data_IF_740479356010
#
_entry.id   IF_740479356010
#
_cell.length_a   1.000
_cell.length_b   1.000
_cell.length_c   1.000
_cell.angle_alpha   90.00
_cell.angle_beta   90.00
_cell.angle_gamma   90.00
#
_symmetry.space_group_name_H-M   'P 1'
#
loop_
_entity.id
_entity.type
_entity.pdbx_description
1 polymer ?
#
# COMPACT_ATOMS: atom_id res chain seq x y z
N UNK A 1 2.06 -3.49 -24.66
CA UNK A 1 2.26 -4.94 -24.19
C UNK A 1 0.91 -4.90 -22.89
N UNK A 2 1.15 -3.90 -22.10
CA UNK A 2 0.70 -3.73 -20.91
C UNK A 2 -0.96 -3.58 -20.55
N UNK A 3 -1.08 -2.71 -21.97
CA UNK A 3 -2.52 -2.63 -22.04
C UNK A 3 -3.37 -3.92 -22.42
N UNK A 4 -2.71 -5.01 -23.30
CA UNK A 4 -3.93 -6.30 -23.11
C UNK A 4 -3.16 -6.97 -22.24
N UNK A 5 -2.67 -7.00 -21.02
CA UNK A 5 -2.48 -7.78 -19.93
C UNK A 5 -3.67 -7.19 -18.41
N UNK A 6 -3.63 -6.03 -18.85
CA UNK A 6 -4.90 -5.27 -17.65
C UNK A 6 -6.03 -5.29 -18.45
N UNK A 7 -6.60 -6.15 -19.90
CA UNK A 7 -7.49 -5.98 -20.55
C UNK A 7 -7.69 -7.88 -20.14
N UNK A 8 -7.17 -8.36 -19.96
CA UNK A 8 -7.32 -10.05 -19.47
C UNK A 8 -7.30 -10.09 -18.33
N UNK A 9 -6.96 -9.59 -17.56
CA UNK A 9 -6.91 -9.42 -16.08
C UNK A 9 -8.08 -9.83 -15.22
N UNK A 10 -9.27 -9.19 -15.71
CA UNK A 10 -10.65 -9.46 -15.20
C UNK A 10 -11.11 -10.62 -15.91
N UNK A 11 -10.99 -11.43 -17.05
CA UNK A 11 -11.77 -12.14 -17.98
C UNK A 11 -10.58 -13.55 -17.24
N UNK A 12 -9.16 -13.51 -17.11
CA UNK A 12 -8.48 -14.16 -16.16
C UNK A 12 -9.64 -14.55 -14.87
N UNK A 13 -9.44 -13.62 -13.88
CA UNK A 13 -9.95 -13.83 -12.82
C UNK A 13 -11.21 -14.58 -13.02
N UNK A 14 -12.56 -14.33 -13.93
CA UNK A 14 -13.50 -14.92 -14.16
C UNK A 14 -13.71 -16.69 -14.09
N UNK A 15 -12.77 -17.19 -14.79
CA UNK A 15 -12.15 -18.24 -14.88
C UNK A 15 -11.83 -18.87 -13.71
N UNK A 16 -10.93 -18.08 -12.69
CA UNK A 16 -10.38 -18.40 -11.44
C UNK A 16 -11.36 -18.60 -10.53
N UNK A 17 -12.25 -17.51 -10.76
CA UNK A 17 -13.50 -17.50 -9.64
C UNK A 17 -14.31 -18.77 -10.57
N UNK A 18 -14.59 -19.26 -11.51
CA UNK A 18 -15.23 -20.42 -11.88
C UNK A 18 -15.13 -21.63 -11.10
N UNK A 19 -13.85 -22.04 -11.49
CA UNK A 19 -13.15 -23.01 -11.17
C UNK A 19 -13.04 -22.89 -9.59
N UNK A 20 -12.71 -21.84 -8.94
CA UNK A 20 -12.69 -22.23 -7.51
C UNK A 20 -14.35 -22.24 -7.01
N UNK A 21 -15.40 -21.56 -7.58
CA UNK A 21 -16.92 -22.02 -7.46
C UNK A 21 -16.78 -23.91 -7.87
N UNK A 22 -16.37 -24.33 -8.82
CA UNK A 22 -16.52 -25.87 -9.12
C UNK A 22 -16.05 -26.81 -7.97
N UNK A 23 -15.05 -26.08 -7.24
CA UNK A 23 -14.24 -26.70 -5.81
C UNK A 23 -15.26 -26.43 -4.81
N UNK A 24 -15.60 -25.02 -4.46
CA UNK A 24 -16.50 -25.30 -3.39
C UNK A 24 -17.59 -26.02 -3.24
N UNK A 25 -18.95 -26.36 -4.21
CA UNK A 25 -19.98 -26.30 -4.29
C UNK A 25 -19.17 -27.86 -4.94
N UNK A 26 -18.24 -28.55 -5.14
CA UNK A 26 -18.21 -29.73 -5.25
C UNK A 26 -18.64 -31.18 -4.33
N UNK A 27 -19.49 -32.04 -4.35
CA UNK A 27 -20.08 -33.01 -3.71
C UNK A 27 -19.35 -33.72 -2.80
N UNK A 28 -17.65 -33.34 -3.26
CA UNK A 28 -16.14 -34.50 -2.69
C UNK A 28 -15.66 -32.86 -1.79
N UNK A 29 -16.59 -32.16 -1.33
CA UNK A 29 -15.84 -30.70 -0.61
C UNK A 29 -15.31 -31.16 0.92
N UNK A 30 -16.28 -32.50 1.60
CA UNK A 30 -15.52 -32.42 2.88
C UNK A 30 -14.23 -33.26 2.27
N UNK A 31 -14.12 -34.32 1.51
CA UNK A 31 -12.55 -34.95 1.12
C UNK A 31 -11.10 -34.00 0.75
N UNK A 32 -11.94 -33.20 -0.03
CA UNK A 32 -10.60 -32.31 -1.03
C UNK A 32 -10.55 -31.20 0.23
N UNK A 33 -11.31 -30.49 1.51
CA UNK A 33 -11.17 -29.80 2.75
C UNK A 33 -9.84 -30.52 3.28
N UNK A 34 -10.41 -31.42 3.48
CA UNK A 34 -9.57 -32.36 4.19
C UNK A 34 -7.95 -32.42 4.00
N UNK A 35 -7.83 -32.78 2.78
CA UNK A 35 -6.70 -33.14 1.79
C UNK A 35 -6.04 -31.59 1.07
N UNK A 36 -6.61 -30.48 0.95
CA UNK A 36 -5.85 -29.20 0.39
C UNK A 36 -5.93 -28.56 2.02
N UNK A 37 -7.07 -28.21 3.19
CA UNK A 37 -6.95 -27.82 4.00
C UNK A 37 -7.81 -26.81 4.30
N UNK A 38 -8.15 -26.64 5.47
CA UNK A 38 -9.23 -25.69 5.76
C UNK A 38 -9.40 -23.99 5.39
N UNK A 39 -8.15 -24.02 5.53
CA UNK A 39 -7.61 -22.40 5.29
C UNK A 39 -8.18 -21.95 3.66
N UNK A 40 -7.57 -22.80 2.79
CA UNK A 40 -7.58 -22.55 1.15
C UNK A 40 -8.96 -22.38 0.87
N UNK A 41 -10.15 -23.46 1.39
CA UNK A 41 -11.30 -23.35 1.66
C UNK A 41 -11.86 -22.25 1.65
N UNK A 42 -11.63 -21.60 2.82
CA UNK A 42 -11.94 -20.25 3.52
C UNK A 42 -11.50 -19.08 2.31
N UNK A 43 -10.04 -19.05 1.67
CA UNK A 43 -9.45 -18.00 1.27
C UNK A 43 -10.80 -18.71 -0.34
N UNK A 44 -11.17 -19.37 -1.05
CA UNK A 44 -11.88 -19.43 -2.00
C UNK A 44 -13.24 -18.67 -1.57
N UNK A 45 -14.06 -19.48 -0.42
CA UNK A 45 -15.28 -18.51 -0.07
C UNK A 45 -15.47 -16.82 0.01
N UNK A 46 -13.88 -16.38 0.70
CA UNK A 46 -13.41 -14.83 0.51
C UNK A 46 -13.35 -14.63 -0.95
N UNK A 47 -12.87 -15.20 -1.55
CA UNK A 47 -12.46 -14.33 -3.28
C UNK A 47 -13.75 -14.96 -3.89
N UNK A 48 -14.88 -16.16 -3.70
CA UNK A 48 -16.41 -16.04 -4.10
C UNK A 48 -17.31 -14.45 -3.76
N UNK A 49 -17.17 -14.48 -2.47
CA UNK A 49 -17.69 -13.08 -2.13
C UNK A 49 -16.88 -11.56 -2.36
N UNK A 50 -15.43 -11.72 -2.71
CA UNK A 50 -15.29 -10.62 -3.56
C UNK A 50 -14.98 -10.26 -4.99
N UNK A 51 -15.75 -11.20 -5.51
CA UNK A 51 -16.01 -11.19 -6.81
C UNK A 51 -17.25 -11.15 -7.94
N UNK A 52 -17.47 -10.66 -8.95
CA UNK A 52 -19.11 -10.92 -9.82
C UNK A 52 -18.62 -10.37 -11.25
N UNK A 53 -19.04 -11.02 -12.17
CA UNK A 53 -18.63 -10.80 -13.43
C UNK A 53 -18.94 -9.44 -13.73
N UNK A 54 -20.40 -8.54 -12.80
CA UNK A 54 -21.10 -7.23 -13.31
C UNK A 54 -20.31 -6.67 -12.82
N UNK A 55 -18.48 -6.83 -11.71
CA UNK A 55 -17.66 -5.97 -11.67
C UNK A 55 -16.51 -5.70 -12.38
N UNK A 56 -16.67 -6.22 -14.09
CA UNK A 56 -15.79 -6.29 -14.52
C UNK A 56 -15.33 -4.83 -15.43
N UNK A 57 -16.42 -4.62 -15.58
CA UNK A 57 -16.39 -2.85 -16.28
C UNK A 57 -14.97 -1.93 -14.74
N UNK A 58 -15.84 -1.83 -13.82
CA UNK A 58 -15.29 -0.96 -12.84
C UNK A 58 -13.90 -1.42 -12.30
N UNK A 59 -14.11 -2.76 -12.47
CA UNK A 59 -12.37 -3.22 -12.29
C UNK A 59 -11.38 -3.41 -13.13
N UNK A 60 -11.90 -3.08 -14.62
CA UNK A 60 -10.97 -2.43 -15.46
C UNK A 60 -10.88 -0.66 -15.76
N UNK A 61 -11.76 -0.09 -14.96
CA UNK A 61 -11.70 1.36 -14.92
C UNK A 61 -10.58 1.42 -13.42
N UNK A 62 -10.62 0.72 -12.36
CA UNK A 62 -9.94 0.85 -11.11
C UNK A 62 -8.47 0.16 -11.76
N UNK A 63 -8.09 -0.45 -12.43
CA UNK A 63 -6.98 -0.55 -12.86
C UNK A 63 -6.51 0.39 -13.60
N UNK A 64 -7.31 1.09 -14.39
CA UNK A 64 -6.85 2.52 -15.33
C UNK A 64 -6.32 3.41 -14.47
N UNK A 65 -7.20 3.46 -13.43
CA UNK A 65 -6.77 4.88 -12.22
C UNK A 65 -5.75 4.60 -12.02
N UNK A 66 -5.45 3.02 -11.20
CA UNK A 66 -3.82 2.72 -10.48
C UNK A 66 -3.07 3.22 -11.63
N UNK A 67 -2.90 2.79 -12.77
CA UNK A 67 -2.07 2.93 -13.27
C UNK A 67 -1.42 4.72 -13.85
N UNK A 68 -3.12 5.32 -14.12
CA UNK A 68 -2.42 6.99 -14.05
C UNK A 68 -1.58 7.40 -12.79
N UNK A 69 -2.39 6.82 -11.90
CA UNK A 69 -1.23 7.27 -10.25
C UNK A 69 -0.04 6.69 -10.60
N UNK A 70 0.07 5.54 -11.25
CA UNK A 70 1.77 5.12 -11.04
C UNK A 70 2.19 5.67 -11.98
N UNK A 71 1.84 6.26 -13.52
CA UNK A 71 2.54 7.53 -14.20
C UNK A 71 2.47 8.45 -13.45
N UNK A 72 1.47 9.12 -13.29
CA UNK A 72 2.19 10.24 -12.30
C UNK A 72 3.19 10.31 -11.00
N UNK A 73 2.87 9.02 -10.44
CA UNK A 73 4.64 8.91 -9.69
C UNK A 73 5.92 9.05 -10.33
N UNK A 74 6.08 8.21 -11.83
CA UNK A 74 7.09 7.86 -12.28
C UNK A 74 7.53 9.11 -12.96
N UNK A 75 6.38 10.22 -13.58
CA UNK A 75 7.12 11.44 -14.00
C UNK A 75 7.55 12.71 -13.31
N UNK A 76 7.97 11.96 -11.76
CA UNK A 76 8.74 12.97 -11.55
C UNK A 76 9.96 13.67 -11.81
N UNK A 77 9.87 14.73 -11.98
CA UNK A 77 11.62 15.56 -12.55
C UNK A 77 11.99 15.95 -11.38
N UNK A 78 12.65 15.60 -10.96
CA UNK A 78 12.87 17.13 -9.45
C UNK A 78 14.70 17.32 -9.94
N UNK A 79 15.01 18.85 -10.11
CA UNK A 79 16.23 19.19 -10.43
C UNK A 79 16.64 19.29 -8.77
N UNK A 80 17.72 18.53 -8.99
CA UNK A 80 19.02 18.69 -8.05
C UNK A 80 20.19 18.75 -8.41
N UNK A 81 21.36 20.23 -7.71
CA UNK A 81 22.49 20.59 -8.29
C UNK A 81 22.80 20.20 -9.41
N UNK A 82 22.01 20.44 -10.42
CA UNK A 82 21.95 20.31 -12.09
C UNK A 82 21.98 18.93 -12.70
N UNK A 83 21.62 17.91 -12.24
CA UNK A 83 20.77 16.74 -12.02
C UNK A 83 19.18 17.00 -12.46
N UNK A 84 18.62 15.60 -13.45
CA UNK A 84 17.68 15.57 -12.79
C UNK A 84 17.41 14.41 -12.34
N UNK A 85 16.58 14.28 -11.36
CA UNK A 85 16.33 12.83 -10.53
C UNK A 85 14.61 12.91 -10.60
N UNK A 86 14.25 11.14 -10.10
CA UNK A 86 13.37 10.73 -10.26
C UNK A 86 12.81 10.97 -8.28
N UNK A 87 11.60 10.74 -7.82
CA UNK A 87 11.52 10.33 -5.95
C UNK A 87 12.54 9.13 -5.95
N UNK A 88 12.54 8.30 -6.32
CA UNK A 88 13.60 6.97 -5.87
C UNK A 88 15.20 7.79 -5.63
N UNK A 89 15.13 8.32 -6.70
CA UNK A 89 17.13 8.77 -6.18
C UNK A 89 17.21 9.86 -5.69
N UNK A 90 16.32 10.70 -5.40
CA UNK A 90 16.08 11.60 -4.23
C UNK A 90 16.57 10.88 -3.38
N UNK A 91 16.07 9.96 -2.80
CA UNK A 91 16.05 9.02 -1.18
C UNK A 91 17.70 9.17 -0.70
N UNK A 92 18.37 9.09 -1.67
CA UNK A 92 20.06 9.28 -1.20
C UNK A 92 20.52 10.56 -0.22
N UNK A 93 19.94 11.66 -1.49
CA UNK A 93 20.27 13.02 -0.90
C UNK A 93 19.41 13.09 0.42
N UNK A 94 17.81 12.30 0.67
CA UNK A 94 17.18 12.64 1.79
C UNK A 94 17.59 11.99 2.94
N UNK A 95 18.56 11.26 3.12
CA UNK A 95 19.04 10.22 3.87
C UNK A 95 20.60 10.74 4.06
N UNK A 96 21.44 11.97 4.03
CA UNK A 96 21.90 12.78 3.41
C UNK A 96 22.77 12.61 5.42
N UNK A 97 24.02 13.11 5.81
CA UNK A 97 24.64 13.18 6.79
C UNK A 97 24.23 14.44 7.18
N UNK A 98 24.39 15.49 6.19
CA UNK A 98 24.62 16.99 6.47
C UNK A 98 22.97 17.34 6.45
N UNK A 99 22.52 17.74 7.56
CA UNK A 99 21.13 17.93 7.94
C UNK A 99 20.78 19.48 7.08
N UNK A 100 21.02 19.90 6.19
CA UNK A 100 20.63 21.25 5.16
C UNK A 100 20.74 20.69 4.03
N UNK A 101 21.35 19.39 3.78
CA UNK A 101 21.20 18.76 2.55
C UNK A 101 19.89 17.92 2.47
N UNK A 102 19.58 17.11 3.42
CA UNK A 102 18.46 16.70 4.02
C UNK A 102 17.17 17.12 3.99
N UNK A 103 17.20 18.57 4.63
CA UNK A 103 16.08 19.23 4.46
C UNK A 103 15.90 19.72 3.10
N UNK A 104 17.03 20.11 2.43
CA UNK A 104 16.61 20.79 1.22
C UNK A 104 16.31 19.77 -0.27
N UNK A 105 16.75 18.08 0.05
CA UNK A 105 16.38 16.44 -0.65
C UNK A 105 14.29 16.60 -0.31
N UNK A 106 14.14 16.79 0.80
CA UNK A 106 12.98 16.71 1.51
C UNK A 106 12.27 17.78 0.85
N UNK A 107 12.37 18.79 0.25
CA UNK A 107 11.46 19.80 0.62
C UNK A 107 11.15 19.41 -1.31
N UNK A 108 12.47 19.43 -1.80
CA UNK A 108 12.55 19.42 -3.38
C UNK A 108 11.22 18.18 -3.91
N UNK A 109 11.80 16.69 -2.78
CA UNK A 109 10.83 15.97 -3.24
C UNK A 109 9.56 16.04 -2.91
N UNK A 110 9.01 16.67 -1.62
CA UNK A 110 7.60 17.03 -1.25
C UNK A 110 7.34 17.88 -1.87
N UNK A 111 7.65 18.47 -2.63
CA UNK A 111 7.48 19.52 -3.68
C UNK A 111 6.38 19.31 -5.04
N UNK A 112 7.06 18.11 -5.46
CA UNK A 112 6.39 17.49 -6.86
C UNK A 112 5.03 16.59 -6.08
N UNK A 113 4.58 16.62 -4.84
CA UNK A 113 3.35 16.49 -4.33
C UNK A 113 2.36 17.33 -4.32
N UNK A 114 3.14 18.57 -3.59
CA UNK A 114 2.21 19.71 -3.47
C UNK A 114 2.02 20.21 -5.04
N UNK A 115 2.77 20.23 -5.87
CA UNK A 115 2.25 20.92 -7.47
C UNK A 115 1.52 20.21 -8.02
N UNK A 116 1.37 18.65 -7.67
CA UNK A 116 0.50 17.56 -8.28
C UNK A 116 -0.70 17.19 -7.44
N UNK A 117 -1.26 18.34 -6.19
CA UNK A 117 -2.20 17.99 -5.26
C UNK A 117 -3.28 17.65 -5.57
N UNK A 118 -3.97 18.56 -6.97
CA UNK A 118 -5.01 18.52 -7.41
C UNK A 118 -5.47 16.97 -8.11
N UNK A 119 -4.35 16.38 -8.67
CA UNK A 119 -3.83 15.20 -9.77
C UNK A 119 -4.44 14.39 -8.55
N UNK A 120 -3.85 14.16 -7.87
CA UNK A 120 -3.58 12.92 -6.68
C UNK A 120 -5.16 12.92 -5.85
N UNK A 121 -5.71 14.20 -5.44
CA UNK A 121 -6.69 14.27 -5.14
C UNK A 121 -8.11 13.90 -5.81
N UNK A 122 -7.85 14.26 -6.83
CA UNK A 122 -8.79 13.81 -8.24
C UNK A 122 -8.72 12.32 -8.49
N UNK A 123 -7.29 11.84 -9.02
CA UNK A 123 -7.28 10.04 -8.68
C UNK A 123 -7.71 9.59 -7.64
N UNK A 124 -7.25 9.80 -6.51
CA UNK A 124 -8.21 9.36 -4.87
C UNK A 124 -9.49 9.21 -5.22
N UNK A 125 -9.95 10.71 -5.37
CA UNK A 125 -11.94 10.85 -5.07
C UNK A 125 -12.35 9.68 -6.40
N UNK A 126 -11.72 9.56 -7.31
CA UNK A 126 -12.33 8.11 -8.43
C UNK A 126 -12.15 7.04 -7.50
N UNK A 127 -11.01 6.63 -7.34
CA UNK A 127 -10.61 5.87 -6.91
C UNK A 127 -11.63 5.38 -5.68
N UNK A 128 -11.90 6.48 -4.69
CA UNK A 128 -12.61 5.71 -3.96
C UNK A 128 -14.39 5.85 -4.35
N UNK A 129 -14.91 6.62 -5.24
CA UNK A 129 -16.06 6.11 -5.70
C UNK A 129 -16.32 4.84 -6.68
N UNK A 130 -15.33 4.47 -7.50
CA UNK A 130 -15.28 3.39 -8.01
C UNK A 130 -15.21 2.41 -7.27
N UNK A 131 -14.40 2.30 -6.27
CA UNK A 131 -14.64 0.93 -5.25
C UNK A 131 -15.64 0.98 -4.38
N UNK A 132 -16.68 2.28 -4.04
CA UNK A 132 -17.34 2.24 -3.68
C UNK A 132 -18.52 1.80 -4.33
N UNK A 133 -18.94 1.76 -5.48
CA UNK A 133 -19.54 1.08 -6.59
C UNK A 133 -19.72 -0.37 -6.67
N UNK A 134 -18.18 -0.60 -6.76
CA UNK A 134 -18.13 -1.80 -6.43
C UNK A 134 -18.46 -2.75 -5.59
N UNK A 135 -18.61 -2.14 -4.41
CA UNK A 135 -19.05 -2.71 -2.99
C UNK A 135 -20.58 -2.71 -2.70
N UNK A 136 -21.09 -1.44 -3.56
CA UNK A 136 -22.28 -1.82 -3.58
C UNK A 136 -23.09 -2.79 -4.69
N UNK A 137 -22.28 -2.74 -6.48
CA UNK A 137 -22.94 -3.98 -7.19
C UNK A 137 -22.97 -5.20 -6.17
N UNK A 138 -22.50 -5.42 -5.44
CA UNK A 138 -21.99 -6.44 -4.27
C UNK A 138 -22.95 -6.44 -3.40
N UNK A 139 -23.92 -5.45 -2.95
CA UNK A 139 -24.94 -5.75 -2.18
C UNK A 139 -24.19 -5.57 -0.37
N UNK A 140 -22.70 -4.50 -0.70
CA UNK A 140 -21.86 -4.58 0.67
C UNK A 140 -22.71 -2.92 0.95
N UNK A 141 -22.61 -2.53 2.29
CA UNK A 141 -22.65 -1.21 2.55
C UNK A 141 -21.44 -0.42 1.96
N UNK A 142 -20.59 -0.50 2.44
CA UNK A 142 -19.26 0.51 1.77
C UNK A 142 -18.51 -0.77 1.49
N UNK A 143 -17.04 -0.15 1.00
CA UNK A 143 -16.05 -1.06 0.38
C UNK A 143 -15.28 -1.78 1.96
N UNK A 144 -15.36 -1.41 2.63
CA UNK A 144 -14.38 -2.28 4.12
C UNK A 144 -14.73 -3.30 4.35
N UNK A 145 -15.95 -4.34 3.95
CA UNK A 145 -16.21 -5.14 3.82
C UNK A 145 -15.51 -6.21 2.38
N UNK A 146 -15.56 -5.63 1.29
CA UNK A 146 -15.25 -6.16 0.11
C UNK A 146 -13.98 -5.46 0.04
N UNK A 147 -12.73 -5.29 0.52
CA UNK A 147 -11.58 -4.57 1.03
C UNK A 147 -11.13 -5.91 1.98
N UNK A 148 -11.66 -6.26 2.86
CA UNK A 148 -11.43 -7.34 3.59
C UNK A 148 -11.14 -8.46 2.87
N UNK A 149 -12.61 -8.82 2.09
CA UNK A 149 -12.61 -9.86 1.25
C UNK A 149 -11.45 -10.33 0.30
N UNK A 150 -11.25 -9.32 -0.55
CA UNK A 150 -9.79 -9.31 -1.83
C UNK A 150 -8.68 -9.42 -0.51
N UNK A 151 -8.47 -8.81 0.00
CA UNK A 151 -7.33 -8.93 1.07
C UNK A 151 -7.00 -10.41 1.68
N UNK A 152 -8.29 -11.27 1.58
CA UNK A 152 -8.29 -12.64 2.34
C UNK A 152 -7.67 -12.74 3.28
N UNK A 153 -8.50 -12.03 4.61
CA UNK A 153 -7.90 -11.26 5.43
C UNK A 153 -9.30 -12.56 6.25
N UNK A 154 -8.88 -13.76 6.49
CA UNK A 154 -10.36 -14.86 6.83
C UNK A 154 -9.59 -15.13 7.99
N UNK A 155 -9.00 -14.56 9.14
CA UNK A 155 -9.06 -14.97 10.78
C UNK A 155 -8.94 -13.49 11.27
N UNK A 156 -9.30 -12.54 11.06
CA UNK A 156 -9.73 -11.63 11.66
C UNK A 156 -10.37 -10.28 10.95
N UNK A 157 -11.07 -9.92 11.91
CA UNK A 157 -12.28 -8.42 10.87
C UNK A 157 -11.89 -7.05 11.66
N UNK A 158 -12.52 -6.23 11.00
CA UNK A 158 -12.48 -4.90 11.34
C UNK A 158 -12.84 -4.36 12.76
N UNK A 159 -13.08 -5.04 13.64
CA UNK A 159 -13.59 -4.45 15.46
C UNK A 159 -12.18 -5.48 15.93
N UNK A 160 -11.36 -6.71 15.68
CA UNK A 160 -10.34 -6.64 15.91
C UNK A 160 -9.36 -6.28 15.37
N UNK A 161 -9.04 -5.49 14.25
CA UNK A 161 -8.13 -4.63 13.84
C UNK A 161 -8.23 -3.10 14.50
N UNK A 162 -9.55 -2.69 15.02
CA UNK A 162 -9.77 -1.45 15.60
C UNK A 162 -9.20 -1.89 17.26
N UNK A 163 -9.80 -3.38 17.77
CA UNK A 163 -8.80 -3.27 19.32
C UNK A 163 -7.31 -2.94 18.78
N UNK A 164 -6.70 -3.94 17.93
CA UNK A 164 -5.59 -3.65 17.47
C UNK A 164 -4.99 -2.08 17.61
N UNK A 165 -5.61 -1.56 16.84
CA UNK A 165 -5.06 0.18 16.91
C UNK A 165 -5.23 0.86 18.05
N UNK A 166 -6.52 0.44 18.84
CA UNK A 166 -6.26 1.21 19.95
C UNK A 166 -5.35 1.00 21.28
N UNK A 167 -4.84 -0.53 21.35
CA UNK A 167 -3.30 -0.97 21.87
C UNK A 167 -2.08 -0.48 21.86
N UNK A 168 -2.03 -0.44 20.33
CA UNK A 168 -0.70 0.57 19.54
C UNK A 168 -0.72 2.19 19.50
N UNK A 169 -2.31 2.65 20.42
CA UNK A 169 -2.10 3.98 20.30
C UNK A 169 -2.08 4.18 21.94
N UNK A 170 -2.05 3.21 22.41
CA UNK A 170 -2.38 3.19 24.01
C UNK A 170 -1.13 2.65 24.29
N UNK A 171 -0.15 2.19 24.03
CA UNK A 171 0.70 1.08 24.53
C UNK A 171 2.11 1.55 23.39
N UNK A 172 2.07 1.89 22.91
CA UNK A 172 2.80 1.70 21.66
C UNK A 172 3.51 3.30 21.19
N UNK A 173 2.53 3.88 20.92
CA UNK A 173 2.49 5.44 20.71
C UNK A 173 3.60 5.82 21.56
N UNK A 174 3.55 5.91 23.41
CA UNK A 174 3.64 6.83 24.05
C UNK A 174 5.46 6.23 24.40
N UNK A 175 5.76 4.57 23.91
CA UNK A 175 6.60 4.29 23.82
C UNK A 175 7.65 4.90 22.88
N UNK A 176 6.82 5.08 21.46
CA UNK A 176 7.76 5.80 20.64
C UNK A 176 8.18 7.06 20.44
N UNK A 177 7.39 7.77 21.49
CA UNK A 177 7.76 9.15 22.02
C UNK A 177 9.00 9.11 22.66
N UNK A 178 8.90 8.01 23.50
CA UNK A 178 10.04 8.66 24.44
C UNK A 178 11.03 8.12 23.78
N UNK A 179 11.10 7.18 22.58
CA UNK A 179 12.59 7.02 21.49
C UNK A 179 13.02 7.61 20.61
N UNK A 180 11.68 8.36 20.58
CA UNK A 180 12.37 10.03 19.23
C UNK A 180 12.71 11.06 19.87
N UNK A 181 12.25 11.39 21.79
CA UNK A 181 13.18 12.17 22.39
C UNK A 181 14.26 11.67 23.19
N UNK A 182 14.36 10.51 23.53
CA UNK A 182 16.00 9.71 23.32
C UNK A 182 16.99 10.34 22.21
N UNK A 183 16.38 10.04 20.89
CA UNK A 183 17.42 10.52 19.68
C UNK A 183 17.29 11.65 19.46
N UNK A 184 16.23 12.59 19.75
CA UNK A 184 16.65 14.21 19.60
C UNK A 184 17.70 14.86 20.57
N UNK A 185 17.45 14.19 21.66
CA UNK A 185 18.77 14.62 22.30
C UNK A 185 20.09 14.01 22.14
N UNK A 186 19.89 12.63 21.65
CA UNK A 186 21.42 12.02 21.30
C UNK A 186 21.73 12.54 19.98
N UNK A 187 20.72 13.19 19.55
CA UNK A 187 21.51 14.01 17.61
C UNK A 187 21.89 15.35 18.56
N UNK A 188 21.21 16.12 19.28
CA UNK A 188 22.04 17.11 20.03
C UNK A 188 20.78 18.87 19.47
N UNK A 189 19.56 18.20 18.80
CA UNK A 189 18.54 19.12 18.74
C UNK A 189 17.83 19.49 19.22
N UNK A 190 17.37 20.54 19.16
CA UNK A 190 15.88 21.14 20.13
C UNK A 190 14.89 20.49 19.57
N UNK A 191 14.11 20.31 18.39
CA UNK A 191 13.22 19.59 17.63
C UNK A 191 13.85 19.01 16.81
N UNK A 192 13.13 17.01 16.65
CA UNK A 192 13.42 16.36 15.61
C UNK A 192 12.02 16.90 14.35
N UNK A 193 12.57 17.28 13.31
CA UNK A 193 11.96 17.44 11.85
C UNK A 193 11.38 15.85 10.87
N UNK A 194 10.96 16.57 10.47
CA UNK A 194 10.35 15.23 9.15
C UNK A 194 11.47 14.71 8.53
N UNK A 195 12.62 15.19 8.31
CA UNK A 195 13.81 15.06 7.52
C UNK A 195 14.56 14.69 8.39
N UNK A 196 14.32 14.28 10.06
CA UNK A 196 15.39 14.30 11.00
C UNK A 196 14.76 12.29 11.04
N UNK A 197 13.74 11.39 10.30
CA UNK A 197 13.00 10.25 11.05
C UNK A 197 14.03 9.37 10.39
N UNK A 198 14.99 9.89 9.23
CA UNK A 198 16.18 8.88 8.94
C UNK A 198 17.02 9.08 9.95
N UNK A 199 17.64 9.05 10.50
CA UNK A 199 18.85 9.74 11.73
C UNK A 199 18.59 9.22 12.64
N UNK A 200 19.71 7.98 12.74
CA UNK A 200 19.61 7.75 14.71
C UNK A 200 20.63 8.27 15.56
N UNK A 201 21.88 8.58 14.81
CA UNK A 201 23.29 8.56 15.28
C UNK A 201 23.98 9.97 14.23
N UNK A 202 24.62 10.83 15.10
CA UNK A 202 25.22 11.80 14.56
C UNK A 202 26.42 11.64 13.58
N UNK A 203 27.33 10.15 13.81
CA UNK A 203 28.33 9.82 13.16
C UNK A 203 27.53 9.06 11.76
N UNK A 204 25.98 8.64 11.44
CA UNK A 204 25.48 8.46 10.58
C UNK A 204 24.89 6.93 10.95
N UNK A 205 23.97 6.20 10.59
CA UNK A 205 22.86 5.24 10.78
C UNK A 205 24.38 3.88 10.41
N UNK A 206 24.01 2.76 11.05
CA UNK A 206 25.13 1.56 11.25
C UNK A 206 24.29 0.74 9.37
N UNK A 207 25.47 0.89 8.94
CA UNK A 207 25.66 0.48 7.86
C UNK A 207 26.08 -1.24 8.09
N UNK A 208 25.81 -2.67 6.81
CA UNK A 208 26.07 -3.74 6.79
C UNK A 208 28.07 -3.19 6.38
N UNK A 209 28.66 -4.34 6.96
CA UNK A 209 30.05 -4.07 6.28
C UNK A 209 29.78 -5.01 4.76
N UNK A 210 30.59 -4.82 4.06
CA UNK A 210 30.35 -4.88 2.31
C UNK A 210 30.39 -4.47 1.58
N UNK A 211 30.38 -4.73 0.55
CA UNK A 211 29.33 -4.38 -1.03
C UNK A 211 28.40 -4.89 -1.00
N UNK A 212 27.18 -4.14 -1.73
CA UNK A 212 26.05 -4.87 -1.80
C UNK A 212 25.97 -6.52 -2.43
N UNK A 213 27.16 -7.04 -2.94
CA UNK A 213 27.51 -8.22 -3.71
C UNK A 213 27.93 -9.49 -2.67
N UNK A 214 28.65 -8.39 -1.50
CA UNK A 214 29.40 -9.31 -0.80
C UNK A 214 27.59 -10.27 0.69
#
# INVERSE_FOLDING_TARGET
PYTTLFRSSPELQNLIVAYSKSLYESPYRAYLEEKIGPVAFKNIELSLKGFDEKLIPLMQEENALTTEYKNLLASAKIEWEGEILNLSLMKKHMNSQDRDTRKRAWEKHTNFFVENAEKFDELYDKLVKNRTAQAKELGYENYIELGYYRMQRNCYDKDMVKCFRDQVKKYLVPFAEKLHDRRRQRLGLDKLAYYDAGMFFNNGNPAPIGTPEE
#
